data_IF_882724052549
#
_entry.id   IF_882724052549
#
_cell.length_a   1.000
_cell.length_b   1.000
_cell.length_c   1.000
_cell.angle_alpha   90.00
_cell.angle_beta   90.00
_cell.angle_gamma   90.00
#
_symmetry.space_group_name_H-M   'P 1'
#
loop_
_entity.id
_entity.type
_entity.pdbx_description
1 polymer ?
#
# COMPACT_ATOMS: atom_id res chain seq x y z
N UNK A 1 -41.30 -3.86 56.92
CA UNK A 1 -42.59 -2.73 56.65
C UNK A 1 -41.99 -1.55 56.43
N UNK A 2 -42.25 -0.86 54.98
CA UNK A 2 -43.22 -1.41 54.15
C UNK A 2 -43.64 0.51 53.91
N UNK A 3 -43.33 1.66 53.12
CA UNK A 3 -44.30 2.21 52.56
C UNK A 3 -43.82 2.97 51.06
N UNK A 4 -43.97 2.70 50.05
CA UNK A 4 -43.93 3.47 48.79
C UNK A 4 -44.57 4.52 48.40
N UNK A 5 -44.35 5.43 47.81
CA UNK A 5 -44.49 6.35 47.54
C UNK A 5 -45.00 6.03 45.74
N UNK A 6 -46.19 5.96 45.50
CA UNK A 6 -46.63 5.57 43.99
C UNK A 6 -47.53 6.52 43.47
N UNK A 7 -46.83 7.61 43.05
CA UNK A 7 -47.57 8.23 42.21
C UNK A 7 -47.33 8.63 40.55
N UNK A 8 -48.06 8.97 39.52
CA UNK A 8 -47.63 8.68 38.20
C UNK A 8 -47.30 10.08 37.88
N UNK A 9 -46.06 10.61 37.43
CA UNK A 9 -45.75 12.11 37.05
C UNK A 9 -46.74 12.26 35.39
N UNK A 10 -47.29 13.32 35.77
CA UNK A 10 -48.71 13.96 34.91
C UNK A 10 -48.42 14.35 33.54
N UNK A 11 -46.74 14.10 33.08
CA UNK A 11 -46.98 14.51 31.53
C UNK A 11 -44.99 14.03 31.69
N UNK A 12 -44.63 13.34 32.33
CA UNK A 12 -43.14 12.83 32.01
C UNK A 12 -43.11 11.83 30.88
N UNK A 13 -43.14 12.30 29.29
CA UNK A 13 -43.03 11.43 28.21
C UNK A 13 -41.36 11.19 28.83
N UNK A 14 -40.53 9.93 29.27
CA UNK A 14 -39.55 9.21 29.08
C UNK A 14 -39.33 8.66 27.95
N UNK A 15 -38.48 9.85 27.17
CA UNK A 15 -37.78 9.44 25.71
C UNK A 15 -37.26 8.78 26.10
N UNK A 16 -36.53 7.32 25.90
CA UNK A 16 -35.58 6.75 25.56
C UNK A 16 -35.00 6.84 24.56
N UNK A 17 -34.31 7.47 23.92
CA UNK A 17 -33.59 7.58 23.27
C UNK A 17 -32.76 6.49 22.80
N UNK A 18 -32.79 5.21 22.10
CA UNK A 18 -32.14 4.43 21.54
C UNK A 18 -30.68 5.29 21.16
N UNK A 19 -29.86 5.95 21.84
CA UNK A 19 -28.34 6.10 21.42
C UNK A 19 -27.59 5.11 20.51
N UNK A 20 -28.46 5.05 19.15
CA UNK A 20 -27.10 3.87 18.83
C UNK A 20 -25.85 4.96 19.19
N UNK A 21 -24.70 4.22 19.58
CA UNK A 21 -23.71 4.62 19.54
C UNK A 21 -23.32 3.76 18.10
N UNK A 22 -23.35 4.56 17.47
CA UNK A 22 -22.29 3.96 16.14
C UNK A 22 -20.80 3.97 16.51
N UNK A 23 -20.78 2.52 16.47
CA UNK A 23 -19.44 2.83 16.38
C UNK A 23 -18.48 4.06 16.24
N UNK A 24 -17.48 4.30 16.90
CA UNK A 24 -16.35 4.94 16.68
C UNK A 24 -15.69 4.95 15.38
N UNK A 25 -16.07 5.63 14.50
CA UNK A 25 -15.61 5.64 12.91
C UNK A 25 -14.07 4.42 13.01
N UNK A 26 -14.55 3.27 12.47
CA UNK A 26 -13.47 2.21 12.46
C UNK A 26 -11.94 2.99 12.17
N UNK A 27 -11.00 3.05 13.20
CA UNK A 27 -9.58 4.03 12.67
C UNK A 27 -9.36 3.36 11.35
N UNK A 28 -9.20 4.74 10.75
CA UNK A 28 -8.55 5.02 9.24
C UNK A 28 -7.92 3.43 9.29
N UNK A 29 -8.61 2.34 8.08
CA UNK A 29 -7.77 1.10 7.74
C UNK A 29 -6.78 1.80 6.68
N UNK A 30 -5.81 1.39 7.00
CA UNK A 30 -4.58 1.97 5.96
C UNK A 30 -3.88 0.20 5.46
N UNK A 31 -4.04 0.55 4.30
CA UNK A 31 -2.76 -0.29 3.47
C UNK A 31 -1.32 -0.20 3.66
N UNK A 32 0.02 -0.79 4.02
CA UNK A 32 1.08 -0.40 3.94
C UNK A 32 1.92 -1.20 3.25
N UNK A 33 3.16 -0.12 2.80
CA UNK A 33 4.49 -1.49 2.22
C UNK A 33 5.24 -1.99 3.43
N UNK A 34 5.73 -3.12 3.15
CA UNK A 34 6.63 -4.12 4.10
C UNK A 34 8.16 -4.04 4.04
N UNK A 35 8.73 -3.49 2.83
CA UNK A 35 9.74 -3.61 2.83
C UNK A 35 11.29 -3.46 3.63
N UNK A 36 11.95 -3.76 3.73
CA UNK A 36 12.94 -3.46 4.95
C UNK A 36 12.66 -1.99 5.94
N UNK A 37 12.20 -2.38 7.27
CA UNK A 37 12.45 -0.80 7.90
C UNK A 37 13.51 -1.27 9.26
N UNK A 38 14.87 -1.26 8.94
CA UNK A 38 15.27 -1.91 10.17
C UNK A 38 15.92 -0.80 11.20
N UNK A 39 15.88 0.54 10.90
CA UNK A 39 15.82 1.92 11.84
C UNK A 39 15.57 3.55 11.06
N UNK A 40 15.50 4.30 11.43
CA UNK A 40 15.38 5.69 11.28
C UNK A 40 16.03 5.91 10.41
N UNK A 41 15.48 6.30 9.12
CA UNK A 41 15.59 6.95 7.79
C UNK A 41 16.36 5.79 6.92
N UNK A 42 16.61 6.25 5.37
CA UNK A 42 16.99 5.16 4.00
C UNK A 42 18.11 5.16 4.24
N UNK A 43 18.65 3.87 4.11
CA UNK A 43 19.66 3.10 3.81
C UNK A 43 20.01 2.19 3.49
N UNK A 44 21.10 1.26 2.60
CA UNK A 44 21.09 0.33 1.79
C UNK A 44 20.36 -0.95 3.14
N UNK A 45 19.27 -1.67 2.59
CA UNK A 45 18.74 -2.64 2.91
C UNK A 45 17.79 -1.92 3.79
N UNK A 46 17.53 -0.82 3.90
CA UNK A 46 16.20 -0.06 4.82
C UNK A 46 15.58 1.08 4.25
N UNK A 47 14.12 0.66 4.06
CA UNK A 47 12.92 2.05 3.02
C UNK A 47 12.21 2.05 3.45
N UNK A 48 12.30 2.82 4.81
CA UNK A 48 11.04 4.21 5.36
C UNK A 48 9.86 3.21 5.56
N UNK A 49 9.51 2.10 6.20
CA UNK A 49 8.05 1.50 5.75
C UNK A 49 7.69 1.44 7.06
N UNK A 50 7.91 1.94 8.46
CA UNK A 50 7.41 1.58 9.76
C UNK A 50 7.35 3.34 9.75
N UNK A 51 5.34 2.89 10.31
CA UNK A 51 4.81 4.47 10.75
C UNK A 51 6.26 5.46 11.91
N UNK A 52 7.02 4.71 12.21
CA UNK A 52 7.92 5.56 13.23
C UNK A 52 8.81 6.48 12.06
N UNK A 53 8.61 5.97 10.88
CA UNK A 53 9.99 6.22 9.96
C UNK A 53 8.71 6.93 8.14
N UNK A 54 7.72 7.64 8.58
CA UNK A 54 6.86 8.21 7.90
C UNK A 54 6.39 7.05 6.67
N UNK A 55 6.20 5.79 7.13
CA UNK A 55 6.08 4.58 5.81
C UNK A 55 5.07 5.08 4.97
N UNK A 56 4.92 4.44 3.89
CA UNK A 56 3.95 4.49 2.60
C UNK A 56 2.89 3.85 3.09
N UNK A 57 1.53 5.00 3.23
CA UNK A 57 0.15 3.67 3.29
C UNK A 57 -1.08 4.56 2.95
N UNK A 58 -2.13 3.73 2.57
CA UNK A 58 -2.81 4.63 1.68
C UNK A 58 -3.99 4.18 2.43
N UNK A 59 -5.46 5.31 2.86
CA UNK A 59 -6.35 4.81 3.47
C UNK A 59 -7.01 3.64 2.38
N UNK A 60 -7.99 2.70 2.91
CA UNK A 60 -8.62 1.64 1.87
C UNK A 60 -9.73 2.55 1.38
N UNK A 61 -10.25 2.41 -0.22
CA UNK A 61 -11.22 2.61 -0.86
C UNK A 61 -11.63 1.60 -1.69
N UNK A 62 -13.14 1.22 -1.74
CA UNK A 62 -13.82 0.18 -2.30
C UNK A 62 -13.33 0.25 -4.08
N UNK A 63 -13.24 -0.83 -4.89
CA UNK A 63 -12.37 -1.06 -6.01
C UNK A 63 -11.63 0.02 -6.76
N UNK A 64 -10.54 -0.03 -6.06
CA UNK A 64 -9.37 0.53 -6.13
C UNK A 64 -7.93 -0.52 -5.89
N UNK A 65 -7.30 -1.45 -6.60
CA UNK A 65 -6.43 -2.19 -6.63
C UNK A 65 -5.79 -2.68 -7.42
N UNK A 66 -4.52 -3.17 -6.96
CA UNK A 66 -3.74 -3.83 -7.43
C UNK A 66 -3.46 -5.14 -7.39
N UNK A 67 -4.09 -6.23 -8.07
CA UNK A 67 -4.78 -7.90 -8.21
C UNK A 67 -6.03 -8.09 -7.47
N UNK A 68 -6.08 -8.61 -6.09
CA UNK A 68 -7.35 -9.15 -6.36
C UNK A 68 -7.68 -9.29 -4.57
N UNK A 69 -6.78 -8.66 -3.77
CA UNK A 69 -6.68 -8.62 -2.39
C UNK A 69 -6.38 -7.54 -2.11
N UNK A 70 -6.65 -6.96 -0.81
CA UNK A 70 -6.01 -5.66 0.16
C UNK A 70 -6.71 -5.92 1.21
N UNK A 71 -5.84 -5.83 2.20
CA UNK A 71 -6.22 -5.85 3.43
C UNK A 71 -5.67 -4.55 4.35
N UNK A 72 -5.46 -4.34 5.61
CA UNK A 72 -5.55 -3.43 6.42
C UNK A 72 -4.64 -3.68 7.80
N UNK A 73 -3.60 -2.92 8.04
CA UNK A 73 -2.09 -3.20 8.27
C UNK A 73 -2.79 -1.67 9.86
N UNK A 74 -1.73 -2.25 10.53
CA UNK A 74 -1.74 -0.96 11.96
C UNK A 74 -0.10 -0.41 11.62
N UNK A 75 0.57 -0.82 10.95
CA UNK A 75 2.28 -0.35 10.73
C UNK A 75 2.54 -1.47 9.11
N UNK A 76 3.79 -1.23 8.79
CA UNK A 76 3.76 -1.70 7.42
C UNK A 76 4.51 -3.17 7.76
N UNK A 77 4.20 -3.43 8.72
CA UNK A 77 4.64 -5.55 9.10
C UNK A 77 6.18 -5.83 8.57
N UNK A 78 7.13 -4.88 8.27
CA UNK A 78 8.25 -4.96 7.36
C UNK A 78 9.03 -6.66 7.99
N UNK A 79 9.64 -7.28 6.63
CA UNK A 79 10.59 -8.16 6.57
C UNK A 79 11.71 -8.05 5.75
N UNK A 80 13.15 -8.77 5.89
CA UNK A 80 13.83 -8.56 4.60
C UNK A 80 13.16 -9.39 3.83
N UNK A 81 12.38 -10.21 3.25
CA UNK A 81 11.56 -10.47 1.90
C UNK A 81 10.38 -10.15 1.64
N UNK A 82 10.16 -8.95 2.03
CA UNK A 82 8.77 -8.18 1.93
C UNK A 82 7.48 -9.15 1.54
N UNK A 83 6.92 -9.99 2.43
CA UNK A 83 6.39 -10.42 2.79
C UNK A 83 5.71 -10.66 4.46
N UNK A 84 5.83 -9.60 4.93
CA UNK A 84 5.69 -9.63 6.56
C UNK A 84 4.22 -10.00 6.78
N UNK A 85 3.04 -8.83 5.94
CA UNK A 85 1.79 -8.96 6.24
C UNK A 85 1.30 -10.29 5.41
N UNK A 86 2.11 -10.54 4.29
CA UNK A 86 2.04 -12.19 4.22
C UNK A 86 1.90 -13.21 4.99
N UNK A 87 2.85 -13.11 6.02
CA UNK A 87 2.91 -13.94 7.07
C UNK A 87 1.91 -13.03 8.72
N UNK A 88 1.40 -12.30 8.54
CA UNK A 88 0.17 -12.25 9.54
C UNK A 88 -1.19 -11.45 8.92
N UNK A 89 -1.32 -11.62 7.94
CA UNK A 89 -2.71 -11.01 7.43
C UNK A 89 -3.15 -11.74 5.88
N UNK A 90 -3.61 -11.24 4.98
CA UNK A 90 -4.34 -11.80 3.79
C UNK A 90 -3.01 -11.57 2.55
N UNK A 91 -2.22 -12.40 1.67
CA UNK A 91 -1.45 -11.96 1.09
C UNK A 91 -1.88 -11.04 -0.39
N UNK A 92 -1.36 -10.05 0.03
CA UNK A 92 -2.09 -8.61 -1.27
C UNK A 92 -1.08 -8.27 -2.23
N UNK A 93 0.34 -8.71 -1.70
CA UNK A 93 1.50 -8.83 -2.78
C UNK A 93 0.68 -9.98 -4.02
N UNK A 94 -0.27 -9.89 -4.41
CA UNK A 94 -0.87 -10.45 -5.45
C UNK A 94 -1.18 -9.88 -6.72
N UNK A 95 -0.60 -8.18 -7.03
CA UNK A 95 -1.04 -7.30 -8.19
C UNK A 95 0.53 -7.15 -8.74
N UNK A 96 1.43 -7.82 -8.69
CA UNK A 96 2.93 -7.26 -9.21
C UNK A 96 3.78 -8.76 -10.12
N UNK A 97 3.69 -8.86 -11.21
CA UNK A 97 4.72 -9.78 -11.70
C UNK A 97 5.67 -8.71 -12.51
N UNK A 98 7.06 -9.14 -11.43
CA UNK A 98 8.44 -8.63 -11.53
C UNK A 98 9.22 -10.19 -12.51
N UNK A 99 9.34 -9.72 -14.01
CA UNK A 99 10.48 -11.08 -14.21
C UNK A 99 11.86 -10.94 -13.58
N UNK A 100 12.82 -11.98 -14.19
CA UNK A 100 13.65 -12.17 -14.24
C UNK A 100 14.55 -10.53 -14.62
N UNK A 101 15.31 -10.11 -13.64
CA UNK A 101 15.97 -8.96 -14.33
C UNK A 101 17.71 -9.11 -14.68
N UNK A 102 17.86 -9.05 -15.41
CA UNK A 102 19.39 -9.57 -16.14
C UNK A 102 19.96 -7.62 -16.37
N UNK A 103 20.93 -7.47 -15.76
CA UNK A 103 22.11 -6.75 -16.23
C UNK A 103 22.43 -6.06 -17.87
N UNK A 104 21.69 -4.97 -18.15
CA UNK A 104 21.83 -4.72 -19.81
C UNK A 104 20.50 -5.28 -20.51
N UNK A 105 19.80 -5.71 -20.18
CA UNK A 105 18.51 -6.15 -20.81
C UNK A 105 17.09 -4.70 -20.19
N UNK A 106 15.99 -4.93 -20.88
CA UNK A 106 14.82 -4.06 -20.56
C UNK A 106 14.48 -4.54 -19.17
N UNK A 107 13.97 -3.93 -18.62
CA UNK A 107 13.14 -4.51 -16.78
C UNK A 107 11.33 -4.55 -17.90
N UNK A 108 10.49 -5.12 -17.67
CA UNK A 108 9.33 -4.62 -18.37
C UNK A 108 8.39 -5.46 -17.28
N UNK A 109 7.97 -4.71 -16.19
CA UNK A 109 6.95 -5.08 -14.89
C UNK A 109 5.34 -4.89 -15.77
N UNK A 110 5.01 -6.25 -14.72
CA UNK A 110 3.16 -5.96 -14.88
C UNK A 110 2.36 -5.91 -13.75
N UNK A 111 1.66 -4.96 -14.38
CA UNK A 111 0.43 -5.05 -12.81
C UNK A 111 -0.61 -4.96 -13.22
N UNK A 112 -1.53 -5.67 -12.35
CA UNK A 112 -2.98 -6.54 -12.86
C UNK A 112 -3.85 -4.63 -11.64
N UNK A 113 -4.57 -4.24 -12.33
CA UNK A 113 -5.35 -3.20 -11.72
C UNK A 113 -6.69 -3.00 -11.87
N UNK A 114 -7.48 -2.81 -11.00
CA UNK A 114 -8.65 -2.60 -10.78
C UNK A 114 -8.99 -0.88 -10.91
N UNK A 115 -9.58 -0.14 -10.92
CA UNK A 115 -10.11 0.86 -11.09
C UNK A 115 -11.56 1.24 -11.21
N UNK A 116 -12.66 1.21 -10.47
CA UNK A 116 -13.93 1.06 -10.65
C UNK A 116 -14.50 2.40 -9.82
N UNK A 117 -13.95 3.05 -9.24
CA UNK A 117 -13.97 4.51 -8.13
C UNK A 117 -14.65 5.53 -8.58
N UNK A 118 -15.23 5.18 -10.41
CA UNK A 118 -15.06 6.46 -11.15
C UNK A 118 -14.72 7.30 -11.41
N UNK A 119 -12.91 8.04 -10.74
CA UNK A 119 -12.27 8.52 -11.25
C UNK A 119 -10.80 8.37 -11.44
N UNK A 120 -10.13 8.70 -12.50
CA UNK A 120 -8.74 8.31 -12.94
C UNK A 120 -7.74 8.56 -11.70
N UNK A 121 -7.03 7.13 -11.75
CA UNK A 121 -6.28 6.90 -10.80
C UNK A 121 -4.96 6.59 -11.78
N UNK A 122 -3.44 6.80 -10.54
CA UNK A 122 -2.42 7.09 -11.06
C UNK A 122 -1.56 5.54 -10.21
N UNK A 123 -0.98 4.68 -10.95
CA UNK A 123 0.50 3.62 -10.54
C UNK A 123 1.57 4.35 -10.76
N UNK A 124 2.15 4.60 -9.89
CA UNK A 124 3.22 4.34 -9.53
C UNK A 124 3.99 3.00 -9.30
N UNK A 125 5.73 3.08 -9.76
CA UNK A 125 6.57 1.75 -9.53
C UNK A 125 7.74 2.37 -9.74
N UNK A 126 8.73 1.56 -8.80
CA UNK A 126 10.03 2.15 -8.19
C UNK A 126 10.82 0.60 -7.98
N UNK A 127 11.82 0.70 -8.80
CA UNK A 127 12.93 -0.03 -8.45
C UNK A 127 13.93 0.48 -8.36
N UNK A 128 14.69 -0.03 -6.98
CA UNK A 128 16.29 0.65 -6.31
C UNK A 128 17.43 -0.24 -7.19
N UNK A 129 17.50 0.44 -8.71
CA UNK A 129 18.85 -1.01 -9.04
C UNK A 129 19.81 0.06 -8.15
N UNK A 130 20.21 0.87 -7.45
CA UNK A 130 21.57 1.22 -6.88
C UNK A 130 21.57 0.43 -5.59
N UNK A 131 20.35 0.26 -4.94
CA UNK A 131 20.57 -0.63 -3.72
C UNK A 131 20.95 0.35 -2.59
N UNK A 132 20.48 1.71 -2.48
CA UNK A 132 20.87 2.49 -1.82
C UNK A 132 19.80 3.01 -0.68
N UNK A 133 18.62 1.97 -0.76
CA UNK A 133 17.41 2.04 0.45
C UNK A 133 16.83 3.44 -0.04
N UNK A 134 16.60 3.78 -1.15
CA UNK A 134 15.75 4.91 -1.25
C UNK A 134 15.04 4.89 -3.08
N UNK A 135 13.90 5.08 -2.92
CA UNK A 135 13.44 4.99 -3.85
C UNK A 135 13.26 6.37 -4.49
N UNK A 136 13.64 6.49 -5.73
CA UNK A 136 14.38 7.80 -6.23
C UNK A 136 13.22 8.22 -7.27
N UNK A 137 12.90 9.42 -7.20
CA UNK A 137 12.25 10.22 -8.64
C UNK A 137 12.72 9.41 -10.08
N UNK A 138 14.08 9.88 -10.21
CA UNK A 138 14.57 8.81 -11.36
C UNK A 138 14.62 7.04 -11.57
N UNK A 139 14.14 6.56 -10.64
CA UNK A 139 13.91 4.91 -10.41
C UNK A 139 12.10 4.75 -10.75
N UNK A 140 11.54 5.90 -10.82
CA UNK A 140 9.83 6.15 -10.51
C UNK A 140 9.53 5.62 -12.17
N UNK A 141 8.80 4.90 -12.41
CA UNK A 141 7.69 4.70 -13.66
C UNK A 141 6.39 5.40 -13.54
N UNK A 142 5.26 5.08 -14.38
CA UNK A 142 4.10 5.90 -13.85
C UNK A 142 3.33 5.40 -15.05
N UNK A 143 1.97 5.18 -14.78
CA UNK A 143 0.67 4.59 -15.73
C UNK A 143 -0.44 5.18 -15.42
N UNK A 144 -1.15 5.97 -16.21
CA UNK A 144 -2.50 6.46 -16.10
C UNK A 144 -3.63 5.54 -15.72
N UNK A 145 -4.52 5.49 -14.86
CA UNK A 145 -5.62 4.03 -14.77
C UNK A 145 -7.15 4.65 -14.82
N UNK A 146 -7.09 4.53 -15.80
CA UNK A 146 -8.60 5.14 -15.88
C UNK A 146 -9.78 4.39 -15.51
N UNK A 147 -10.88 4.68 -15.36
CA UNK A 147 -12.07 4.36 -14.51
C UNK A 147 -12.57 3.30 -15.52
N UNK A 148 -12.93 2.11 -15.12
CA UNK A 148 -13.40 1.36 -15.72
C UNK A 148 -12.12 -0.05 -16.09
N UNK A 149 -10.77 0.22 -15.10
CA UNK A 149 -10.34 -0.57 -15.57
C UNK A 149 -10.64 -1.81 -13.96
N UNK A 150 -10.49 -3.10 -14.72
CA UNK A 150 -11.34 -4.29 -13.75
C UNK A 150 -10.09 -5.62 -14.39
N UNK A 151 -9.44 -5.98 -12.91
CA UNK A 151 -8.39 -6.86 -13.56
C UNK A 151 -7.44 -6.64 -14.89
N UNK A 152 -7.44 -5.28 -14.99
CA UNK A 152 -6.26 -5.03 -16.29
C UNK A 152 -4.96 -4.96 -16.29
N UNK A 153 -4.33 -5.65 -16.88
CA UNK A 153 -2.65 -5.57 -16.88
C UNK A 153 -2.31 -4.15 -17.59
N UNK A 154 -1.56 -3.86 -16.66
CA UNK A 154 -0.93 -2.41 -17.18
C UNK A 154 0.75 -2.61 -16.77
N UNK A 155 1.38 -2.09 -18.59
CA UNK A 155 3.02 -2.42 -18.10
C UNK A 155 3.73 -1.25 -18.03
N UNK A 156 4.81 -1.56 -17.08
CA UNK A 156 5.72 -0.14 -16.27
C UNK A 156 6.64 -0.81 -17.41
N UNK A 157 7.26 0.21 -18.25
CA UNK A 157 8.78 0.03 -18.46
C UNK A 157 9.78 0.47 -17.82
N UNK A 158 10.46 0.18 -17.02
CA UNK A 158 11.96 0.61 -16.31
C UNK A 158 13.14 0.71 -16.86
N UNK A 159 13.41 0.60 -18.39
CA UNK A 159 14.74 0.63 -18.99
C UNK A 159 15.47 -0.60 -18.75
N UNK A 160 16.66 -0.08 -19.23
CA UNK A 160 17.51 -0.96 -19.24
C UNK A 160 18.15 -1.12 -17.42
N UNK A 161 18.20 -2.49 -16.78
CA UNK A 161 18.29 -2.99 -15.63
C UNK A 161 19.92 -2.18 -15.78
N UNK A 162 20.90 -1.79 -15.05
CA UNK A 162 21.94 -1.09 -15.02
C UNK A 162 22.79 -2.19 -14.28
N UNK A 163 24.50 -2.22 -14.89
CA UNK A 163 25.24 -3.49 -14.92
C UNK A 163 25.92 -2.50 -13.74
N UNK A 164 25.80 -2.58 -12.07
CA UNK A 164 26.35 -1.97 -11.42
C UNK A 164 26.46 -3.13 -10.16
N UNK A 165 26.15 -4.59 -10.13
CA UNK A 165 27.03 -5.06 -9.30
C UNK A 165 25.21 -5.95 -8.76
N UNK A 166 24.99 -5.03 -8.59
CA UNK A 166 23.60 -4.92 -7.17
C UNK A 166 22.99 -6.58 -7.96
N UNK A 167 22.58 -7.57 -7.01
CA UNK A 167 22.32 -8.78 -7.36
C UNK A 167 20.71 -9.02 -6.31
N UNK A 168 20.50 -8.13 -5.17
CA UNK A 168 18.97 -8.08 -4.66
C UNK A 168 18.77 -6.68 -4.62
N UNK A 169 17.66 -5.99 -4.94
CA UNK A 169 17.18 -4.80 -4.07
C UNK A 169 15.59 -4.77 -4.13
N UNK A 170 14.97 -4.05 -4.17
CA UNK A 170 13.53 -3.71 -3.83
C UNK A 170 12.86 -2.86 -4.90
N UNK A 171 11.51 -3.51 -4.92
CA UNK A 171 10.72 -2.61 -5.63
C UNK A 171 9.60 -2.21 -4.61
N UNK A 172 8.55 -1.07 -4.72
CA UNK A 172 7.54 -0.42 -4.03
C UNK A 172 6.50 -0.29 -5.83
N UNK A 173 5.48 -0.20 -5.09
CA UNK A 173 4.02 -0.14 -6.40
C UNK A 173 3.05 0.74 -5.36
N UNK A 174 2.59 1.45 -5.74
CA UNK A 174 1.37 2.61 -5.31
C UNK A 174 0.60 2.83 -6.33
N UNK A 175 -0.81 2.54 -5.96
CA UNK A 175 -2.13 3.20 -7.20
C UNK A 175 -3.05 3.88 -6.04
N UNK A 176 -2.94 4.87 -6.70
CA UNK A 176 -3.77 5.87 -5.93
C UNK A 176 -4.36 6.90 -7.18
N UNK A 177 -6.11 7.32 -6.37
CA UNK A 177 -6.21 8.64 -7.12
C UNK A 177 -5.40 10.02 -6.27
N UNK A 178 -5.01 9.61 -5.24
CA UNK A 178 -4.18 11.39 -4.45
C UNK A 178 -2.99 11.39 -4.87
N UNK A 179 -2.26 12.29 -5.61
CA UNK A 179 -0.99 13.06 -6.46
C UNK A 179 -0.23 12.44 -4.97
N UNK A 180 -0.16 12.61 -3.75
CA UNK A 180 0.21 12.31 -2.43
C UNK A 180 1.01 11.05 -2.99
N UNK A 181 0.90 9.81 -3.33
CA UNK A 181 1.38 8.54 -3.58
C UNK A 181 2.56 8.41 -4.91
N UNK A 182 2.54 10.14 -5.20
CA UNK A 182 3.69 10.26 -6.62
C UNK A 182 4.73 10.35 -5.22
N UNK A 183 4.93 10.55 -3.93
CA UNK A 183 6.09 10.20 -3.27
C UNK A 183 6.35 8.61 -2.75
N UNK A 184 7.81 8.22 -2.45
CA UNK A 184 7.74 6.81 -2.37
C UNK A 184 7.09 6.14 -0.56
N UNK A 185 7.24 7.20 0.45
CA UNK A 185 6.67 7.72 1.46
C UNK A 185 5.69 7.94 2.34
N UNK A 186 5.26 7.75 3.16
CA UNK A 186 4.08 9.06 4.03
C UNK A 186 2.82 8.88 2.96
N UNK A 187 1.79 9.12 3.57
CA UNK A 187 0.73 8.63 3.72
C UNK A 187 -0.28 9.37 1.72
N UNK A 188 -1.55 8.15 1.72
CA UNK A 188 -2.21 8.87 0.72
C UNK A 188 -3.71 8.74 0.71
N UNK A 189 -4.55 8.55 0.00
CA UNK A 189 -5.83 8.55 0.34
C UNK A 189 -5.82 7.21 -0.90
N UNK A 190 -6.87 6.36 -0.85
CA UNK A 190 -7.62 5.35 -1.45
C UNK A 190 -6.40 4.34 -2.52
N UNK A 191 -6.80 3.45 -2.77
CA UNK A 191 -5.54 2.25 -3.00
C UNK A 191 -4.79 1.73 -2.10
N UNK A 192 -3.61 1.61 -3.02
CA UNK A 192 -2.85 0.33 -2.48
C UNK A 192 -1.31 0.61 -2.86
N UNK A 193 -0.14 -0.03 -1.84
CA UNK A 193 1.04 -0.28 -1.63
C UNK A 193 1.26 -1.82 -1.73
N UNK A 194 2.24 -2.03 -2.31
CA UNK A 194 2.95 -3.41 -2.62
C UNK A 194 4.59 -3.54 -3.19
N UNK A 195 5.02 -4.23 -2.10
CA UNK A 195 6.87 -3.93 -2.19
C UNK A 195 7.20 -5.36 -2.32
N UNK A 196 8.11 -5.77 -2.79
CA UNK A 196 8.65 -6.56 -3.35
C UNK A 196 10.31 -7.09 -3.58
N UNK A 197 10.74 -7.78 -3.32
CA UNK A 197 12.35 -8.16 -3.60
C UNK A 197 12.82 -8.69 -4.69
N UNK A 198 13.47 -7.93 -5.21
CA UNK A 198 13.77 -8.07 -6.82
C UNK A 198 15.34 -8.51 -6.81
N UNK A 199 15.42 -9.75 -7.53
CA UNK A 199 16.49 -10.59 -7.89
C UNK A 199 17.07 -9.88 -9.46
N UNK A 200 18.47 -9.29 -9.10
CA UNK A 200 19.26 -9.15 -10.24
C UNK A 200 20.37 -10.25 -10.22
N UNK A 201 20.19 -10.82 -12.03
CA UNK A 201 21.57 -11.59 -12.51
C UNK A 201 22.61 -10.79 -13.10
N UNK A 202 23.54 -11.17 -13.35
CA UNK A 202 24.43 -10.74 -14.02
C UNK A 202 24.41 -10.78 -15.64
N UNK A 203 24.56 -9.65 -16.32
CA UNK A 203 24.32 -9.38 -18.09
C UNK A 203 25.62 -10.92 -18.91
N UNK A 204 25.44 -11.32 -19.40
CA UNK A 204 25.84 -11.83 -20.31
C UNK A 204 27.18 -11.48 -20.77
#
# INVERSE_FOLDING_TARGET
AGTLPAGPARDGEVEDYVVTVTAEPEPDQFDWGDAPDTGTGASAGNYNTSASDNGPRHTLVDNLTMGSLIDAETDGQQTANANGDDTTGVDDEDGVTIPALVEGETAIVTVNVTNLTGAGAQLYGWIDFNANGVFETGERVTAAIPTGANGADVTLNFGIVPANGVTQTYARFRLSADAAAAQPIGPARGGEVEDYVVTISAGP
#
